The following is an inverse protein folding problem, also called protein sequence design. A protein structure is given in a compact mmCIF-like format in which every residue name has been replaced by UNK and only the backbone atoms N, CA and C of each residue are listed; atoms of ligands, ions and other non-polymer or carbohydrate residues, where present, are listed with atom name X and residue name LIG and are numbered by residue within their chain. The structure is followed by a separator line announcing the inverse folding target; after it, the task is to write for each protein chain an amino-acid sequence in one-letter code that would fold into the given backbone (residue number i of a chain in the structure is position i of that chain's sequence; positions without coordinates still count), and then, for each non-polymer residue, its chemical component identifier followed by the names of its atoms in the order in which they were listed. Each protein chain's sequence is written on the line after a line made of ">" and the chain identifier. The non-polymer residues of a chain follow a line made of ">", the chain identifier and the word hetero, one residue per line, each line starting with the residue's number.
data_IF_440714922873
#
_entry.id   IF_440714922873
#
_cell.length_a   1.000
_cell.length_b   1.000
_cell.length_c   1.000
_cell.angle_alpha   90.00
_cell.angle_beta   90.00
_cell.angle_gamma   90.00
#
_symmetry.space_group_name_H-M   'P 1'
#
loop_
_entity.id
_entity.type
_entity.pdbx_description
1 polymer ?
#
# COMPACT_ATOMS: atom_id res chain seq x y z
N UNK A 1 79.25 21.35 -5.23
CA UNK A 1 79.40 19.75 -4.98
C UNK A 1 78.34 20.14 -3.68
N UNK A 2 77.04 19.91 -3.47
CA UNK A 2 76.02 19.59 -2.07
C UNK A 2 74.88 19.49 -3.00
N UNK A 3 74.42 18.06 -3.05
CA UNK A 3 72.78 17.81 -3.37
C UNK A 3 72.73 17.97 -1.97
N UNK A 4 70.86 17.45 -2.00
CA UNK A 4 70.51 16.23 -1.05
C UNK A 4 69.43 17.24 -0.71
N UNK A 5 68.16 17.45 -0.61
CA UNK A 5 67.08 16.52 -0.57
C UNK A 5 65.75 16.63 -0.35
N UNK A 6 64.85 16.48 -1.97
CA UNK A 6 63.74 16.50 -2.21
C UNK A 6 62.84 15.46 -1.90
N UNK A 7 62.03 15.05 -0.70
CA UNK A 7 61.20 14.33 -0.35
C UNK A 7 60.26 14.27 -1.13
N UNK A 8 59.90 13.37 -2.39
CA UNK A 8 58.66 13.13 -3.41
C UNK A 8 57.67 11.91 -2.13
N UNK A 9 56.84 12.40 -2.19
CA UNK A 9 55.48 12.09 -1.34
C UNK A 9 55.02 10.56 -3.02
N UNK A 10 54.83 9.34 -2.78
CA UNK A 10 54.73 8.82 -3.31
C UNK A 10 52.96 8.73 -4.16
N UNK A 11 53.23 8.90 -5.44
CA UNK A 11 51.73 9.07 -6.10
C UNK A 11 51.30 7.90 -6.48
N UNK A 12 50.71 6.98 -5.01
CA UNK A 12 49.57 5.70 -5.59
C UNK A 12 48.25 6.01 -5.30
N UNK A 13 48.30 7.47 -4.62
CA UNK A 13 46.61 7.42 -4.57
C UNK A 13 45.95 8.63 -4.64
N UNK A 14 45.53 8.60 -6.56
CA UNK A 14 44.89 9.58 -6.86
C UNK A 14 43.93 8.31 -7.60
N UNK A 15 42.83 8.98 -6.98
CA UNK A 15 41.68 8.01 -7.28
C UNK A 15 41.00 8.51 -9.14
N UNK A 16 41.39 7.52 -10.23
CA UNK A 16 41.34 7.46 -11.29
C UNK A 16 40.10 8.20 -12.00
N UNK A 17 38.97 7.46 -10.98
CA UNK A 17 37.44 8.29 -11.64
C UNK A 17 36.57 8.65 -10.64
N UNK A 18 35.23 9.68 -11.30
CA UNK A 18 34.40 10.34 -10.42
C UNK A 18 33.88 9.28 -9.54
N UNK A 19 33.99 8.30 -10.13
CA UNK A 19 32.87 7.50 -9.14
C UNK A 19 33.91 6.79 -8.12
N UNK A 20 34.59 6.31 -8.14
CA UNK A 20 35.22 5.57 -6.94
C UNK A 20 35.68 6.29 -6.07
N UNK A 21 35.61 8.04 -6.42
CA UNK A 21 36.27 9.46 -5.18
C UNK A 21 34.31 9.53 -4.66
N UNK A 22 33.07 9.11 -5.72
CA UNK A 22 32.03 9.89 -4.77
C UNK A 22 32.20 8.36 -4.13
N UNK A 23 32.18 7.14 -4.98
CA UNK A 23 31.81 5.81 -3.51
C UNK A 23 32.90 6.04 -2.11
N UNK A 24 34.02 6.26 -2.20
CA UNK A 24 34.85 6.66 -0.72
C UNK A 24 34.09 7.34 -0.19
N UNK A 25 34.24 8.80 -1.21
CA UNK A 25 33.26 9.93 -0.18
C UNK A 25 31.58 9.21 0.53
N UNK A 26 31.13 8.82 -0.13
CA UNK A 26 29.51 8.22 0.19
C UNK A 26 29.75 7.14 1.40
N UNK A 27 30.92 6.28 1.34
CA UNK A 27 31.37 5.48 2.46
C UNK A 27 31.65 5.95 3.75
N UNK A 28 32.59 7.35 3.52
CA UNK A 28 32.90 8.14 4.63
C UNK A 28 32.11 9.03 5.38
N UNK A 29 31.05 9.52 4.29
CA UNK A 29 29.32 10.23 4.81
C UNK A 29 29.02 9.06 5.79
N UNK A 30 28.72 8.38 5.41
CA UNK A 30 27.70 7.17 6.02
C UNK A 30 28.28 6.60 7.64
N UNK A 31 29.79 6.91 7.53
CA UNK A 31 30.23 6.38 9.03
C UNK A 31 30.43 7.52 9.57
N UNK A 32 29.77 9.00 9.12
CA UNK A 32 29.96 10.13 9.90
C UNK A 32 28.52 10.21 10.40
N UNK A 33 27.57 9.37 10.25
CA UNK A 33 26.06 9.12 10.96
C UNK A 33 26.08 8.90 12.07
N UNK A 34 25.58 9.55 13.11
CA UNK A 34 25.35 9.27 14.51
C UNK A 34 24.07 8.32 15.11
N UNK A 35 24.39 6.85 15.27
CA UNK A 35 23.64 5.60 15.17
C UNK A 35 22.48 6.38 15.48
N UNK A 36 22.44 7.13 16.69
CA UNK A 36 21.22 7.18 17.68
C UNK A 36 20.29 7.92 16.75
N UNK A 37 20.88 9.36 15.98
CA UNK A 37 20.39 10.07 14.88
C UNK A 37 19.58 8.98 14.18
N UNK A 38 20.23 8.26 13.66
CA UNK A 38 19.68 7.66 12.77
C UNK A 38 18.61 6.51 12.36
N UNK A 39 18.46 5.84 14.02
CA UNK A 39 17.37 5.40 14.67
C UNK A 39 16.28 6.24 15.06
N UNK A 40 16.72 7.08 15.10
CA UNK A 40 15.72 8.33 15.61
C UNK A 40 14.71 8.66 14.24
N UNK A 41 15.20 8.93 13.52
CA UNK A 41 15.50 9.47 12.49
C UNK A 41 14.13 8.60 11.88
N UNK A 42 14.68 7.27 11.80
CA UNK A 42 14.01 6.17 11.33
C UNK A 42 12.52 5.62 11.90
N UNK A 43 12.51 5.71 13.15
CA UNK A 43 11.88 5.20 14.22
C UNK A 43 10.56 6.24 13.51
N UNK A 44 10.93 7.69 13.84
CA UNK A 44 9.70 8.30 13.03
C UNK A 44 9.20 8.64 11.96
N UNK A 45 10.18 8.31 10.95
CA UNK A 45 9.59 7.68 9.14
C UNK A 45 8.17 6.52 9.85
N UNK A 46 8.90 5.64 10.47
CA UNK A 46 8.02 4.25 10.44
C UNK A 46 6.75 4.99 11.29
N UNK A 47 6.54 5.28 12.47
CA UNK A 47 5.44 5.94 12.79
C UNK A 47 4.39 6.89 12.34
N UNK A 48 5.13 7.06 11.21
CA UNK A 48 4.16 8.25 10.22
C UNK A 48 3.79 7.32 8.91
N UNK A 49 4.29 6.38 9.14
CA UNK A 49 3.74 5.38 7.89
C UNK A 49 2.61 5.26 7.75
N UNK A 50 1.65 5.59 6.32
CA UNK A 50 0.38 5.52 6.13
C UNK A 50 0.46 5.02 4.37
N UNK A 51 -0.81 4.96 3.85
CA UNK A 51 -1.31 3.97 2.53
C UNK A 51 -0.55 4.71 1.93
N UNK A 52 0.38 5.76 1.35
CA UNK A 52 1.13 6.54 0.55
C UNK A 52 2.28 5.36 0.35
N UNK A 53 2.25 5.34 -1.06
CA UNK A 53 3.80 4.89 -2.10
C UNK A 53 4.82 5.69 -1.47
N UNK A 54 4.69 7.15 -1.29
CA UNK A 54 5.63 8.18 -1.13
C UNK A 54 6.37 8.29 0.49
N UNK A 55 5.37 7.58 1.03
CA UNK A 55 5.66 7.50 2.65
C UNK A 55 6.84 6.38 3.01
N UNK A 56 5.89 5.08 2.39
CA UNK A 56 6.83 3.71 2.36
C UNK A 56 8.40 3.81 1.93
N UNK A 57 8.67 4.40 0.32
CA UNK A 57 9.88 4.63 -0.29
C UNK A 57 11.01 5.29 0.45
N UNK A 58 10.36 6.35 0.67
CA UNK A 58 11.43 7.50 1.43
C UNK A 58 11.88 7.24 3.20
N UNK A 59 10.93 6.02 3.49
CA UNK A 59 11.52 5.18 4.71
C UNK A 59 12.59 4.07 3.76
N UNK A 60 12.07 3.50 2.98
CA UNK A 60 12.86 2.02 2.55
C UNK A 60 14.10 2.91 1.92
N UNK A 61 13.96 3.58 1.02
CA UNK A 61 15.43 4.69 0.89
C UNK A 61 16.31 5.09 1.86
N UNK A 62 15.98 5.80 3.21
CA UNK A 62 16.53 5.90 4.31
C UNK A 62 17.23 4.78 4.97
N UNK A 63 16.43 3.54 5.24
CA UNK A 63 16.89 2.41 5.57
C UNK A 63 18.09 1.85 4.53
N UNK A 64 17.99 1.72 3.19
CA UNK A 64 18.74 1.10 2.31
C UNK A 64 20.55 2.41 1.98
N UNK A 65 19.87 3.47 2.66
CA UNK A 65 21.14 4.80 2.66
C UNK A 65 21.72 4.08 3.83
N UNK A 66 21.43 3.76 4.66
CA UNK A 66 22.09 3.45 5.71
C UNK A 66 22.38 2.04 6.37
N UNK A 67 22.66 1.58 5.35
CA UNK A 67 22.46 -0.60 4.94
C UNK A 67 23.82 -1.01 6.28
N UNK A 68 24.52 -0.18 6.24
CA UNK A 68 25.39 -0.78 7.48
C UNK A 68 25.37 -0.70 8.73
N UNK A 69 23.80 -0.37 9.47
CA UNK A 69 23.16 -0.14 10.57
C UNK A 69 21.77 -1.14 10.22
N UNK A 70 22.11 -2.08 9.58
CA UNK A 70 20.84 -2.85 9.15
C UNK A 70 20.64 -3.50 10.43
N UNK A 71 20.85 -4.26 11.08
CA UNK A 71 20.69 -4.70 12.37
C UNK A 71 19.95 -4.03 13.34
N UNK A 72 20.13 -2.98 13.38
CA UNK A 72 19.26 -1.38 14.48
C UNK A 72 18.11 -1.06 13.50
N UNK A 73 17.91 -1.06 12.26
CA UNK A 73 17.21 -0.13 11.74
C UNK A 73 15.95 -1.82 11.40
N UNK A 74 16.67 -2.64 10.87
CA UNK A 74 15.59 -3.75 11.54
C UNK A 74 15.02 -4.18 12.84
N UNK A 75 15.93 -3.67 13.80
CA UNK A 75 15.02 -3.69 15.19
C UNK A 75 13.92 -2.50 15.41
N UNK A 76 14.28 -1.19 14.46
CA UNK A 76 13.25 -0.72 14.83
C UNK A 76 12.37 -0.93 13.92
N UNK A 77 12.17 -1.06 12.99
CA UNK A 77 10.90 -1.98 12.21
C UNK A 77 9.81 -3.03 13.16
N UNK A 78 10.96 -3.74 14.20
CA UNK A 78 10.18 -4.99 15.08
C UNK A 78 9.01 -3.64 16.06
N UNK A 79 9.79 -3.02 16.51
CA UNK A 79 9.84 -2.15 18.10
C UNK A 79 8.42 -1.30 17.22
N UNK A 80 8.78 -0.41 16.24
CA UNK A 80 7.51 0.38 15.68
C UNK A 80 6.35 -0.72 15.72
N UNK A 81 6.40 -1.99 14.85
CA UNK A 81 5.17 -2.95 15.04
C UNK A 81 4.69 -3.60 16.48
N UNK A 82 5.92 -3.42 17.68
CA UNK A 82 5.08 -3.74 18.80
C UNK A 82 4.37 -2.27 19.37
N UNK A 83 4.78 -1.08 19.18
CA UNK A 83 4.51 -0.09 19.99
C UNK A 83 3.40 0.91 19.57
N UNK A 84 2.86 0.89 18.61
CA UNK A 84 2.34 1.31 18.11
C UNK A 84 0.80 0.72 17.87
N UNK A 85 -0.26 1.36 17.24
CA UNK A 85 -1.61 1.33 16.89
C UNK A 85 -1.62 -0.14 16.01
N UNK A 86 -2.79 -0.60 15.77
CA UNK A 86 -3.13 -1.63 14.46
C UNK A 86 -3.13 -1.27 12.85
N UNK A 87 -3.26 0.11 12.81
CA UNK A 87 -3.14 0.92 11.84
C UNK A 87 -2.15 1.25 11.17
N UNK A 88 -1.41 1.74 11.92
CA UNK A 88 0.28 1.59 11.74
C UNK A 88 1.22 0.35 11.43
N UNK A 89 0.96 -0.45 12.37
CA UNK A 89 0.91 -1.77 12.45
C UNK A 89 0.79 -2.69 10.57
N UNK A 90 -0.21 -2.24 10.24
CA UNK A 90 -0.59 -2.82 9.08
C UNK A 90 -0.31 -1.84 7.82
N UNK A 91 0.01 -0.70 7.92
CA UNK A 91 1.06 0.04 7.64
C UNK A 91 2.41 -0.32 7.48
N UNK A 92 2.93 -0.83 8.07
CA UNK A 92 4.74 -1.28 8.48
C UNK A 92 4.13 -2.46 7.54
N UNK A 93 3.08 -3.49 7.65
CA UNK A 93 3.36 -4.56 7.15
C UNK A 93 3.24 -4.27 5.86
N UNK A 94 2.42 -3.52 5.00
CA UNK A 94 2.78 -3.08 4.01
C UNK A 94 4.06 -2.58 2.76
N UNK A 95 4.94 -1.71 4.05
CA UNK A 95 5.89 -1.35 3.82
C UNK A 95 6.73 -2.58 3.78
N UNK A 96 6.69 -3.33 4.59
CA UNK A 96 8.36 -4.42 4.79
C UNK A 96 8.26 -4.98 3.63
N UNK A 97 6.87 -5.38 2.24
CA UNK A 97 6.83 -5.89 1.40
C UNK A 97 7.74 -4.98 0.11
N UNK A 98 7.45 -4.01 0.08
CA UNK A 98 8.11 -2.65 -0.64
C UNK A 98 9.55 -2.22 -0.75
N UNK A 99 9.81 -2.42 0.88
CA UNK A 99 11.32 -2.13 1.50
C UNK A 99 12.10 -3.61 0.95
N UNK A 100 11.77 -4.88 1.11
CA UNK A 100 12.22 -6.04 0.64
C UNK A 100 12.01 -6.03 -0.99
N UNK A 101 11.63 -5.20 -1.95
CA UNK A 101 11.74 -5.03 -3.36
C UNK A 101 12.83 -4.36 -3.29
N UNK A 102 12.91 -3.47 -2.89
CA UNK A 102 13.82 -2.44 -2.89
C UNK A 102 15.16 -2.58 -2.28
N UNK A 103 15.80 -3.69 -1.04
CA UNK A 103 16.70 -4.11 -1.19
C UNK A 103 17.06 -5.13 -1.58
N UNK A 104 16.27 -5.97 -2.35
CA UNK A 104 16.52 -7.10 -3.32
C UNK A 104 17.54 -6.36 -4.72
N UNK A 105 16.53 -5.29 -4.79
CA UNK A 105 17.07 -4.36 -6.19
C UNK A 105 18.92 -3.97 -6.27
N UNK A 106 18.87 -3.46 -4.28
CA UNK A 106 19.65 -2.52 -4.23
C UNK A 106 20.75 -3.64 -3.78
N UNK A 107 20.45 -4.82 -3.69
CA UNK A 107 21.55 -6.12 -3.35
C UNK A 107 22.00 -5.92 -2.54
N UNK A 108 21.15 -5.85 -1.38
CA UNK A 108 21.20 -6.20 0.26
C UNK A 108 20.24 -7.01 0.97
N UNK A 109 20.77 -8.05 0.49
CA UNK A 109 19.74 -9.34 0.86
C UNK A 109 19.15 -9.61 2.61
N UNK A 110 20.72 -8.84 3.01
CA UNK A 110 20.46 -9.19 5.00
C UNK A 110 19.32 -8.42 5.88
N UNK A 111 18.41 -7.57 4.90
CA UNK A 111 16.90 -7.52 5.25
C UNK A 111 16.49 -8.56 4.78
N UNK A 112 16.07 -9.16 3.84
CA UNK A 112 15.50 -10.57 3.28
C UNK A 112 15.68 -11.45 4.75
N UNK A 113 17.09 -11.74 4.83
CA UNK A 113 16.92 -12.81 5.34
C UNK A 113 16.79 -12.60 7.16
N UNK A 114 16.97 -11.23 7.65
CA UNK A 114 16.39 -10.56 9.14
C UNK A 114 14.92 -10.99 8.69
N UNK A 115 14.21 -10.74 8.32
CA UNK A 115 12.94 -10.50 8.05
C UNK A 115 12.49 -11.74 7.93
N UNK A 116 12.83 -13.07 6.88
CA UNK A 116 12.24 -14.29 7.24
C UNK A 116 12.84 -14.87 8.44
N UNK A 117 12.79 -14.79 8.71
CA UNK A 117 13.71 -15.38 10.39
C UNK A 117 12.44 -14.98 11.14
N UNK A 118 12.23 -13.25 11.68
CA UNK A 118 11.36 -12.81 12.47
C UNK A 118 9.80 -12.49 11.91
N UNK A 119 9.63 -13.19 10.72
CA UNK A 119 8.27 -13.11 10.34
C UNK A 119 6.95 -13.47 10.56
N UNK A 120 7.44 -14.42 11.82
CA UNK A 120 6.22 -15.05 13.31
C UNK A 120 5.63 -14.20 13.51
N UNK A 121 6.88 -13.18 14.24
CA UNK A 121 7.22 -12.37 15.32
C UNK A 121 6.52 -11.20 14.70
N UNK A 122 6.35 -10.58 13.39
CA UNK A 122 5.80 -9.88 12.57
C UNK A 122 4.71 -9.70 12.34
N UNK A 123 4.16 -11.11 12.39
CA UNK A 123 2.48 -11.29 11.97
C UNK A 123 1.62 -11.59 13.15
N UNK A 124 2.58 -11.99 14.53
CA UNK A 124 1.76 -11.90 15.72
C UNK A 124 1.83 -10.13 16.20
N UNK A 125 2.60 -9.50 15.81
CA UNK A 125 2.62 -8.08 16.16
C UNK A 125 1.30 -7.34 15.48
N UNK A 126 1.04 -7.55 14.04
CA UNK A 126 -0.02 -7.13 13.62
C UNK A 126 -1.11 -7.94 13.49
N UNK A 127 -1.41 -9.23 13.49
CA UNK A 127 -2.30 -10.20 14.10
C UNK A 127 -2.33 -11.34 15.04
N UNK A 128 -2.51 -10.26 16.30
CA UNK A 128 -2.42 -11.31 17.41
C UNK A 128 -3.29 -12.02 17.63
N UNK A 129 -3.28 -13.42 18.59
CA UNK A 129 -4.37 -13.81 18.97
C UNK A 129 -5.13 -13.95 20.03
N UNK A 130 -4.86 -12.23 20.61
CA UNK A 130 -5.76 -11.92 21.44
C UNK A 130 -7.46 -10.99 20.53
N UNK A 131 -7.43 -11.72 19.25
CA UNK A 131 -8.40 -11.05 18.49
C UNK A 131 -8.01 -9.43 17.59
N UNK A 132 -7.56 -8.51 18.56
CA UNK A 132 -7.66 -7.23 18.26
C UNK A 132 -6.61 -6.91 16.81
N UNK A 133 -6.08 -7.70 16.20
CA UNK A 133 -5.69 -7.64 14.92
C UNK A 133 -6.57 -8.28 14.02
N UNK A 134 -7.82 -8.70 14.76
CA UNK A 134 -8.34 -9.46 12.74
C UNK A 134 -8.90 -8.95 11.95
N UNK A 135 -9.39 -7.78 12.27
CA UNK A 135 -9.06 -6.62 11.07
C UNK A 135 -7.89 -6.46 9.95
N UNK A 136 -6.82 -6.98 10.31
CA UNK A 136 -5.59 -6.92 9.32
C UNK A 136 -4.97 -8.41 9.17
N UNK A 137 -6.18 -9.21 9.37
CA UNK A 137 -5.68 -10.70 8.77
C UNK A 137 -5.65 -10.24 7.01
N UNK A 138 -6.62 -9.80 6.49
CA UNK A 138 -6.30 -9.50 5.11
C UNK A 138 -5.44 -9.19 4.78
N UNK A 139 -4.99 -7.89 5.54
CA UNK A 139 -4.00 -7.39 5.40
C UNK A 139 -2.33 -8.40 5.35
N UNK A 140 -2.25 -9.16 6.25
CA UNK A 140 -1.44 -10.74 6.39
C UNK A 140 -1.66 -11.30 5.53
N UNK A 141 -2.69 -11.38 5.30
CA UNK A 141 -2.34 -12.78 3.79
C UNK A 141 -2.19 -12.34 2.50
N UNK A 142 -2.78 -11.06 2.12
CA UNK A 142 -2.16 -10.40 1.15
C UNK A 142 -0.55 -10.24 0.76
N UNK A 143 -0.32 -9.43 2.23
CA UNK A 143 1.04 -9.84 1.78
C UNK A 143 2.20 -10.72 2.40
N UNK A 144 1.77 -11.81 3.20
CA UNK A 144 2.69 -13.10 3.26
C UNK A 144 2.39 -12.98 1.77
N UNK A 145 1.31 -13.77 0.93
CA UNK A 145 1.26 -13.96 -0.86
C UNK A 145 2.61 -13.21 -1.76
N UNK A 146 2.56 -11.97 -1.74
CA UNK A 146 2.76 -11.48 -2.07
C UNK A 146 4.80 -11.34 -2.01
N UNK A 147 4.98 -11.49 -1.09
CA UNK A 147 6.37 -11.90 -0.47
C UNK A 147 6.81 -13.30 -1.12
N UNK A 148 5.59 -14.49 -1.00
CA UNK A 148 5.76 -15.78 -1.88
C UNK A 148 6.17 -15.85 -3.05
N UNK A 149 4.97 -15.01 -3.72
CA UNK A 149 5.14 -14.88 -5.14
C UNK A 149 6.79 -14.40 -6.03
N UNK A 150 7.91 -13.77 -4.95
CA UNK A 150 8.79 -13.25 -5.42
C UNK A 150 9.99 -13.65 -5.17
N UNK A 151 9.57 -14.62 -3.78
CA UNK A 151 10.49 -15.58 -3.18
C UNK A 151 11.13 -15.54 -1.90
N UNK A 152 10.67 -14.15 -1.05
CA UNK A 152 11.24 -13.97 -0.28
C UNK A 152 10.45 -14.54 0.92
N UNK A 153 9.84 -15.40 0.51
CA UNK A 153 9.22 -16.46 2.10
C UNK A 153 8.93 -17.68 0.97
N UNK A 154 9.43 -19.06 2.18
CA UNK A 154 9.25 -20.20 1.48
C UNK A 154 7.81 -20.47 1.21
N UNK A 155 6.64 -21.22 0.13
CA UNK A 155 5.71 -21.79 0.58
C UNK A 155 5.31 -22.36 1.77
N UNK A 156 5.90 -23.69 2.21
CA UNK A 156 5.71 -23.89 3.33
C UNK A 156 5.50 -23.24 4.23
N UNK A 157 6.54 -22.53 4.44
CA UNK A 157 6.85 -21.40 5.58
C UNK A 157 4.78 -20.17 5.48
N UNK A 158 4.58 -19.51 4.59
CA UNK A 158 3.28 -19.16 4.52
C UNK A 158 2.16 -19.72 4.83
N UNK A 159 1.55 -21.31 3.92
CA UNK A 159 0.95 -22.24 4.17
C UNK A 159 0.51 -22.53 5.79
N UNK A 160 1.79 -22.66 6.41
CA UNK A 160 2.14 -23.22 8.05
C UNK A 160 1.55 -21.71 8.88
N UNK A 161 1.89 -20.42 8.14
CA UNK A 161 0.99 -18.91 9.13
C UNK A 161 -0.12 -18.98 8.80
N UNK A 162 -0.55 -18.94 7.51
CA UNK A 162 -1.92 -18.43 6.94
C UNK A 162 -2.75 -19.68 8.03
N UNK A 163 -2.05 -21.22 8.27
CA UNK A 163 -3.40 -22.21 8.95
C UNK A 163 -3.70 -21.32 10.45
N UNK A 164 -2.45 -21.08 10.94
CA UNK A 164 -2.92 -20.78 12.40
C UNK A 164 -3.43 -19.01 12.02
N UNK A 165 -3.75 -18.12 11.25
CA UNK A 165 -4.27 -16.63 11.17
C UNK A 165 -5.73 -17.10 10.84
N UNK A 166 -6.07 -18.07 10.41
CA UNK A 166 -6.94 -18.60 9.71
C UNK A 166 -8.09 -18.57 10.83
N UNK A 167 -8.16 -19.59 11.85
CA UNK A 167 -8.64 -18.90 13.15
C UNK A 167 -8.80 -17.80 13.71
N UNK A 168 -8.10 -16.75 13.89
CA UNK A 168 -8.01 -15.16 13.79
C UNK A 168 -9.38 -14.36 13.71
N UNK A 169 -9.70 -14.86 12.20
CA UNK A 169 -10.41 -14.36 11.24
C UNK A 169 -11.96 -14.75 11.70
N UNK A 170 -12.58 -15.03 12.76
CA UNK A 170 -13.63 -15.60 12.73
C UNK A 170 -14.96 -15.03 14.19
N UNK A 171 -14.17 -13.44 14.29
CA UNK A 171 -15.05 -12.57 15.02
C UNK A 171 -15.87 -11.38 14.02
N UNK A 172 -15.95 -11.11 12.73
CA UNK A 172 -16.41 -10.14 12.02
C UNK A 172 -17.67 -10.66 11.27
N UNK A 173 -17.67 -12.07 10.64
CA UNK A 173 -19.15 -12.27 10.39
C UNK A 173 -20.03 -12.64 11.44
N UNK A 174 -19.73 -12.99 12.51
CA UNK A 174 -20.87 -13.51 14.16
C UNK A 174 -21.42 -12.11 14.05
N UNK A 175 -20.46 -10.92 14.21
CA UNK A 175 -21.57 -9.85 14.26
C UNK A 175 -22.21 -8.92 13.67
N UNK A 176 -21.89 -9.10 12.46
CA UNK A 176 -22.86 -8.48 11.24
C UNK A 176 -24.44 -8.91 11.09
N UNK A 177 -24.94 -10.50 11.58
CA UNK A 177 -25.91 -10.71 12.27
C UNK A 177 -26.97 -9.85 12.85
N UNK A 178 -26.30 -9.69 13.94
CA UNK A 178 -27.03 -8.70 14.86
C UNK A 178 -27.42 -7.26 14.48
N UNK A 179 -27.93 -7.18 13.47
CA UNK A 179 -28.55 -5.74 13.42
C UNK A 179 -29.91 -5.42 13.92
N UNK A 180 -29.97 -4.97 15.15
CA UNK A 180 -31.46 -4.56 15.78
C UNK A 180 -32.02 -3.99 14.47
N UNK A 181 -32.99 -5.01 13.74
CA UNK A 181 -34.42 -3.94 13.46
C UNK A 181 -35.00 -3.22 14.51
N UNK A 182 -34.56 -1.91 15.19
CA UNK A 182 -36.27 -1.38 16.13
C UNK A 182 -36.63 -0.29 15.12
N UNK A 183 -38.20 -1.16 14.62
CA UNK A 183 -38.99 -0.55 14.44
C UNK A 183 -39.04 0.63 15.13
N UNK A 184 -39.12 1.69 14.94
CA UNK A 184 -39.34 3.44 15.15
C UNK A 184 -40.87 3.40 15.23
N UNK A 185 -41.91 2.54 16.14
CA UNK A 185 -42.84 3.40 16.63
C UNK A 185 -42.40 4.45 17.59
N UNK A 186 -43.45 5.55 17.20
CA UNK A 186 -43.76 6.82 17.69
C UNK A 186 -44.74 6.44 18.44
N UNK A 187 -44.04 6.85 19.90
CA UNK A 187 -44.94 6.89 21.09
C UNK A 187 -44.99 7.82 21.89
N UNK A 188 -45.42 9.09 22.00
CA UNK A 188 -45.28 10.28 23.21
C UNK A 188 -45.89 9.49 24.44
N UNK A 189 -45.03 9.57 25.55
CA UNK A 189 -45.32 10.42 27.00
C UNK A 189 -44.09 9.96 27.82
N UNK A 190 -43.80 10.82 28.96
CA UNK A 190 -43.08 11.65 29.98
C UNK A 190 -41.82 10.84 31.19
N UNK A 191 -41.07 12.12 31.25
CA UNK A 191 -40.25 11.44 31.70
C UNK A 191 -39.84 11.15 33.24
N UNK A 192 -39.79 10.15 33.70
CA UNK A 192 -39.28 9.78 35.41
C UNK A 192 -38.84 8.42 35.36
N UNK A 193 -37.47 8.56 36.21
CA UNK A 193 -37.08 7.44 37.19
C UNK A 193 -35.89 6.29 36.62
N UNK A 194 -35.02 6.60 36.94
CA UNK A 194 -33.87 5.81 37.20
C UNK A 194 -34.11 4.23 37.90
N UNK A 195 -33.62 3.24 36.79
CA UNK A 195 -33.39 1.97 36.95
C UNK A 195 -31.74 1.76 36.72
N UNK A 196 -30.92 1.39 37.00
CA UNK A 196 -29.25 0.94 36.85
C UNK A 196 -29.37 -0.61 36.06
N UNK A 197 -29.23 -0.33 34.86
CA UNK A 197 -29.19 -1.65 33.80
C UNK A 197 -27.32 -2.15 34.73
N UNK A 198 -27.06 -3.10 35.25
CA UNK A 198 -26.14 -3.62 35.54
C UNK A 198 -25.57 -4.25 34.33
N UNK A 199 -24.02 -4.51 34.14
CA UNK A 199 -23.32 -5.01 33.58
C UNK A 199 -23.12 -4.73 32.19
N UNK A 200 -22.94 -3.39 31.51
CA UNK A 200 -22.18 -3.56 30.33
C UNK A 200 -20.37 -3.92 30.53
N UNK A 201 -19.99 -5.31 30.26
CA UNK A 201 -18.51 -5.70 30.11
C UNK A 201 -18.05 -4.26 29.18
N UNK A 202 -16.64 -4.13 29.96
CA UNK A 202 -15.25 -3.81 29.29
C UNK A 202 -15.61 -2.39 28.14
N UNK A 203 -15.87 -1.29 28.25
CA UNK A 203 -15.86 -0.35 27.49
C UNK A 203 -13.82 -0.43 26.82
N UNK A 204 -13.92 -1.33 25.57
CA UNK A 204 -12.57 -1.24 25.05
C UNK A 204 -12.85 0.00 24.65
N UNK A 205 -11.93 0.73 25.06
CA UNK A 205 -11.11 2.11 24.58
C UNK A 205 -11.84 2.23 23.45
N UNK A 206 -13.20 3.34 23.22
CA UNK A 206 -13.44 3.77 21.93
C UNK A 206 -12.70 3.88 21.25
N UNK A 207 -12.27 3.81 19.96
CA UNK A 207 -10.67 4.12 19.23
C UNK A 207 -11.21 5.84 19.72
N UNK A 208 -10.14 6.82 18.72
CA UNK A 208 -10.72 8.03 18.88
C UNK A 208 -11.23 8.48 17.72
N UNK A 209 -12.66 8.93 17.28
CA UNK A 209 -13.62 9.50 16.17
C UNK A 209 -12.11 9.64 14.81
N UNK A 210 -11.38 10.30 15.31
CA UNK A 210 -10.13 10.80 13.64
C UNK A 210 -9.47 9.57 14.19
N UNK A 211 -9.06 8.60 14.83
CA UNK A 211 -8.35 7.59 14.62
C UNK A 211 -9.21 6.53 13.65
N UNK A 212 -10.41 6.20 13.81
CA UNK A 212 -11.27 4.99 13.02
C UNK A 212 -11.51 6.32 11.40
N UNK A 213 -12.28 7.65 11.17
CA UNK A 213 -12.31 8.33 10.00
C UNK A 213 -10.47 8.22 9.61
N UNK A 214 -9.58 8.36 9.95
CA UNK A 214 -7.84 8.00 9.32
C UNK A 214 -8.00 6.90 8.89
N UNK A 215 -8.52 5.59 9.52
CA UNK A 215 -8.06 4.12 8.74
C UNK A 215 -9.25 3.91 7.65
N UNK A 216 -10.29 4.30 7.65
CA UNK A 216 -11.10 4.12 6.93
C UNK A 216 -10.61 4.82 5.50
N UNK A 217 -10.11 6.14 5.67
CA UNK A 217 -9.52 6.84 4.47
C UNK A 217 -8.75 6.19 4.32
N UNK A 218 -7.51 5.27 4.85
CA UNK A 218 -6.26 4.84 4.21
C UNK A 218 -6.49 3.83 3.64
N UNK A 219 -7.64 3.03 4.22
CA UNK A 219 -8.09 1.17 3.65
C UNK A 219 -8.89 1.76 2.06
N UNK A 220 -9.94 3.09 1.88
CA UNK A 220 -10.39 3.53 0.70
C UNK A 220 -9.43 3.81 -0.12
N UNK A 221 -7.91 4.27 0.27
CA UNK A 221 -6.93 4.90 -0.81
C UNK A 221 -5.97 3.63 -0.92
N UNK A 222 -6.00 2.56 -0.25
CA UNK A 222 -5.30 1.19 -0.56
C UNK A 222 -6.60 0.83 -1.72
N UNK A 223 -7.94 0.44 -1.75
CA UNK A 223 -8.53 -0.59 -2.21
C UNK A 223 -8.87 0.77 -3.61
N UNK A 224 -8.56 1.99 -4.13
CA UNK A 224 -8.97 2.70 -4.78
C UNK A 224 -7.32 2.62 -5.52
N UNK A 225 -6.23 2.53 -4.99
CA UNK A 225 -4.84 2.38 -6.13
C UNK A 225 -4.74 0.87 -6.44
N UNK A 226 -5.56 -0.39 -5.54
CA UNK A 226 -5.80 -1.53 -6.30
C UNK A 226 -6.44 -1.72 -7.81
N UNK A 227 -7.22 -0.73 -7.52
CA UNK A 227 -8.21 -0.65 -8.79
C UNK A 227 -7.77 -0.12 -9.80
N UNK A 228 -6.69 1.11 -9.62
CA UNK A 228 -6.02 1.71 -10.71
C UNK A 228 -5.63 0.76 -11.64
N UNK A 229 -4.81 -0.08 -11.69
CA UNK A 229 -3.98 -1.19 -12.24
C UNK A 229 -5.31 -2.37 -13.19
N UNK A 230 -6.57 -2.55 -12.63
CA UNK A 230 -6.91 -3.55 -13.11
C UNK A 230 -7.51 -3.26 -14.51
N UNK A 231 -7.22 -2.06 -15.31
CA UNK A 231 -7.32 -1.92 -16.93
C UNK A 231 -6.18 -1.47 -17.35
N UNK A 232 -5.29 -1.81 -17.04
CA UNK A 232 -4.03 -1.92 -17.75
C UNK A 232 -3.69 -3.20 -18.18
N UNK A 233 -3.36 -2.75 -19.66
CA UNK A 233 -2.87 -3.78 -20.38
C UNK A 233 -0.90 -4.46 -20.69
N UNK A 234 -0.53 -5.72 -20.27
CA UNK A 234 1.04 -5.94 -20.66
C UNK A 234 0.81 -4.88 -22.21
N UNK A 235 2.53 -4.57 -22.32
CA UNK A 235 2.92 -4.45 -23.46
C UNK A 235 3.52 -5.65 -24.16
N UNK A 236 2.65 -6.65 -23.96
CA UNK A 236 3.01 -7.88 -24.78
C UNK A 236 2.28 -8.25 -25.94
N UNK A 237 3.02 -8.83 -27.36
CA UNK A 237 2.62 -8.90 -28.58
C UNK A 237 0.73 -9.63 -27.96
N UNK A 238 -0.13 -9.00 -28.70
CA UNK A 238 -1.38 -9.48 -28.70
C UNK A 238 -2.24 -10.08 -26.77
N UNK A 239 -1.49 -8.85 -26.08
CA UNK A 239 -2.28 -9.30 -24.82
C UNK A 239 -3.62 -8.39 -25.03
N UNK A 240 -3.78 -7.21 -25.70
CA UNK A 240 -5.12 -6.98 -25.49
C UNK A 240 -6.09 -7.56 -25.95
N UNK A 241 -5.41 -8.33 -27.14
CA UNK A 241 -6.30 -9.35 -27.80
C UNK A 241 -7.14 -10.22 -27.28
N UNK A 242 -5.96 -10.98 -27.07
CA UNK A 242 -5.87 -12.44 -25.95
C UNK A 242 -6.90 -12.10 -24.70
N UNK A 243 -6.56 -11.16 -24.26
CA UNK A 243 -7.25 -10.51 -22.70
C UNK A 243 -8.67 -10.47 -23.33
N UNK A 244 -9.21 -9.49 -24.18
CA UNK A 244 -10.70 -9.48 -24.80
C UNK A 244 -11.20 -10.79 -25.47
N UNK A 245 -10.52 -11.52 -25.87
CA UNK A 245 -10.87 -12.86 -26.05
C UNK A 245 -11.46 -13.87 -25.41
N UNK A 246 -10.58 -13.76 -23.62
CA UNK A 246 -11.22 -14.57 -23.02
C UNK A 246 -11.61 -13.91 -21.93
N UNK A 247 -11.91 -12.53 -21.52
CA UNK A 247 -12.71 -11.61 -20.85
C UNK A 247 -14.10 -11.01 -21.30
N UNK A 248 -14.32 -11.48 -22.77
CA UNK A 248 -15.61 -11.00 -23.55
C UNK A 248 -16.64 -11.79 -23.20
N UNK A 249 -18.11 -11.33 -22.52
CA UNK A 249 -18.62 -11.76 -22.26
C UNK A 249 -19.79 -12.07 -23.32
N UNK A 250 -20.64 -13.08 -23.39
CA UNK A 250 -21.70 -13.57 -24.38
C UNK A 250 -22.94 -12.07 -24.32
N UNK A 251 -23.69 -12.23 -25.74
CA UNK A 251 -24.22 -10.89 -25.94
C UNK A 251 -25.34 -11.01 -25.02
N UNK A 252 -25.93 -10.02 -23.99
CA UNK A 252 -27.00 -9.91 -23.06
C UNK A 252 -27.88 -8.96 -23.62
N UNK A 253 -29.13 -8.62 -22.94
CA UNK A 253 -29.85 -7.81 -22.70
C UNK A 253 -29.33 -5.94 -22.83
N UNK A 254 -28.50 -6.30 -21.81
CA UNK A 254 -27.61 -4.71 -21.62
C UNK A 254 -27.26 -4.06 -23.11
N UNK A 255 -26.43 -4.74 -23.73
CA UNK A 255 -25.71 -4.88 -24.90
C UNK A 255 -27.00 -4.41 -26.16
N UNK A 256 -28.14 -4.96 -26.06
CA UNK A 256 -29.41 -4.90 -26.89
C UNK A 256 -29.87 -3.58 -26.67
N UNK A 257 -30.16 -3.21 -25.07
CA UNK A 257 -30.86 -2.21 -24.80
C UNK A 257 -29.84 -0.81 -25.16
N UNK A 258 -28.23 -0.88 -25.07
CA UNK A 258 -27.05 -0.45 -24.91
C UNK A 258 -27.21 0.24 -27.37
N UNK A 259 -27.65 -0.92 -28.30
CA UNK A 259 -27.58 -0.42 -29.54
C UNK A 259 -28.72 0.20 -29.72
N UNK A 260 -29.64 0.02 -29.03
CA UNK A 260 -31.26 0.77 -29.28
C UNK A 260 -31.03 2.15 -28.61
N UNK A 261 -30.39 2.27 -27.86
CA UNK A 261 -29.96 3.85 -27.32
C UNK A 261 -29.49 4.60 -28.11
N UNK A 262 -28.22 3.45 -28.87
CA UNK A 262 -27.53 4.35 -29.77
C UNK A 262 -27.92 4.56 -30.81
N UNK A 263 -29.12 3.51 -31.32
CA UNK A 263 -29.84 4.02 -32.50
C UNK A 263 -30.81 5.17 -32.15
N UNK A 264 -31.27 4.98 -31.31
CA UNK A 264 -32.35 6.31 -31.16
C UNK A 264 -31.94 7.86 -30.99
N UNK A 265 -30.54 7.98 -30.12
CA UNK A 265 -29.75 9.19 -30.35
C UNK A 265 -29.11 9.15 -32.01
N UNK A 266 -28.66 8.31 -32.55
CA UNK A 266 -28.21 8.46 -34.20
C UNK A 266 -29.07 9.67 -34.61
N UNK A 267 -30.61 8.80 -34.88
CA UNK A 267 -31.79 9.56 -35.62
C UNK A 267 -31.89 10.91 -34.83
N UNK A 268 -32.18 11.00 -33.51
CA UNK A 268 -32.09 12.05 -33.47
C UNK A 268 -31.13 13.81 -33.66
N UNK A 269 -29.72 12.62 -33.74
CA UNK A 269 -28.71 13.64 -34.01
C UNK A 269 -28.86 14.04 -36.23
N UNK A 270 -29.38 12.76 -36.31
CA UNK A 270 -29.82 13.14 -37.60
C UNK A 270 -30.56 13.82 -37.88
N UNK A 271 -31.88 14.15 -37.06
CA UNK A 271 -33.03 15.28 -37.26
C UNK A 271 -32.72 16.38 -37.23
N UNK A 272 -31.68 16.24 -36.26
CA UNK A 272 -31.30 17.96 -35.68
C UNK A 272 -30.52 18.44 -36.68
N UNK A 273 -29.82 17.37 -37.37
CA UNK A 273 -28.87 18.05 -38.65
C UNK A 273 -29.33 18.67 -39.91
N UNK A 274 -30.53 17.60 -39.89
CA UNK A 274 -31.09 18.11 -41.41
C UNK A 274 -32.24 19.03 -41.02
N UNK A 275 -32.64 19.51 -39.72
CA UNK A 275 -33.33 20.93 -39.67
C UNK A 275 -32.39 22.32 -39.54
N UNK A 276 -30.80 21.70 -39.19
CA UNK A 276 -30.11 22.79 -39.47
C UNK A 276 -29.50 23.66 -40.85
N UNK A 277 -30.38 24.71 -40.62
CA UNK A 277 -30.34 25.69 -42.18
C UNK A 277 -29.13 26.19 -42.53
N UNK A 278 -28.22 25.94 -42.23
CA UNK A 278 -26.49 25.64 -43.00
C UNK A 278 -26.60 25.81 -44.31
N UNK A 279 -27.05 24.13 -44.79
CA UNK A 279 -27.28 24.06 -46.28
C UNK A 279 -28.33 24.48 -47.21
N UNK A 280 -28.96 25.20 -46.70
CA UNK A 280 -29.71 26.47 -48.05
C UNK A 280 -29.17 27.61 -48.23
N UNK A 281 -27.81 27.88 -47.86
CA UNK A 281 -27.36 29.14 -48.37
C UNK A 281 -26.36 29.18 -49.50
N UNK A 282 -26.29 28.25 -50.48
CA UNK A 282 -25.46 28.36 -51.96
C UNK A 282 -26.41 28.49 -53.04
N UNK A 283 -27.60 29.34 -52.80
CA UNK A 283 -28.16 29.35 -54.10
C UNK A 283 -28.77 31.12 -54.12
N UNK A 284 -27.93 31.78 -54.56
CA UNK A 284 -27.95 33.18 -54.79
C UNK A 284 -26.79 34.07 -55.01
N UNK A 285 -26.03 33.70 -56.04
CA UNK A 285 -24.92 34.41 -56.56
C UNK A 285 -24.86 34.97 -58.15
N UNK A 286 -26.62 35.34 -58.92
CA UNK A 286 -26.52 36.15 -59.74
C UNK A 286 -26.43 37.33 -59.78
N UNK A 287 -25.52 38.03 -59.66
CA UNK A 287 -25.53 39.54 -59.66
C UNK A 287 -24.82 39.82 -61.38
N UNK A 288 -25.45 40.75 -62.09
CA UNK A 288 -25.23 41.56 -63.57
C UNK A 288 -23.96 42.28 -63.25
#
# INVERSE_FOLDING_TARGET
>A
MSGDKNHSVPSHWVPTSSRQAQSLAWTVVLNMADPFEVRMRFTSQLQHLNASVSSAQKAAQYALRFRDMDEDLHSCILEQLERNNMNIRANIMYFIEHFLDMAQRDGHPEYIRMMQRDIIRVVDAVAPDDGSGAANVKVVRKVLQGLQGKGYLESQAVSQIEDVIKERETNVEDLGLASPNGDVEMTDMPPSQTIPKAGRRSTSHQLDKRQIEQRIEEDRERHKRERESIWAVPKAENAEMDRLWEETSDFGEDDDRLLTEELDDFHKEMEIQSNCQHHHGAANGTRH
#
